data_IF_538724310246
#
_entry.id   IF_538724310246
#
_cell.length_a   1.000
_cell.length_b   1.000
_cell.length_c   1.000
_cell.angle_alpha   90.00
_cell.angle_beta   90.00
_cell.angle_gamma   90.00
#
_symmetry.space_group_name_H-M   'P 1'
#
loop_
_entity.id
_entity.type
_entity.pdbx_description
1 polymer ?
#
# COMPACT_ATOMS: atom_id res chain seq x y z
N UNK A 1 12.87 -1.68 19.43
CA UNK A 1 12.24 -3.04 19.64
C UNK A 1 10.97 -2.61 19.50
N UNK A 2 10.50 -1.72 20.16
CA UNK A 2 9.25 -0.75 19.86
C UNK A 2 8.50 -0.51 18.55
N UNK A 3 8.93 0.05 17.55
CA UNK A 3 8.53 0.60 16.51
C UNK A 3 8.44 -0.52 15.76
N UNK A 4 9.14 -1.61 15.31
CA UNK A 4 8.58 -2.26 14.44
C UNK A 4 6.94 -3.03 14.77
N UNK A 5 6.61 -3.16 16.18
CA UNK A 5 5.44 -3.53 16.65
C UNK A 5 4.38 -2.71 16.07
N UNK A 6 4.87 -1.55 15.86
CA UNK A 6 3.70 -0.18 16.18
C UNK A 6 2.93 -0.40 14.31
N UNK A 7 3.69 -0.32 13.38
CA UNK A 7 3.60 -0.33 12.10
C UNK A 7 3.20 -1.78 11.65
N UNK A 8 4.18 -2.71 11.73
CA UNK A 8 3.26 -4.09 11.12
C UNK A 8 2.09 -4.32 11.54
N UNK A 9 0.78 -4.01 12.22
CA UNK A 9 -0.03 -4.46 12.13
C UNK A 9 -0.68 -3.84 10.69
N UNK A 10 -0.64 -2.59 10.45
CA UNK A 10 -1.04 -1.52 9.41
C UNK A 10 -0.88 -2.10 7.91
N UNK A 11 0.51 -2.77 8.03
CA UNK A 11 1.44 -3.13 7.05
C UNK A 11 0.42 -4.20 6.44
N UNK A 12 0.68 -5.14 7.58
CA UNK A 12 -0.07 -6.09 7.52
C UNK A 12 -1.80 -6.39 6.90
N UNK A 13 -2.16 -5.35 7.73
CA UNK A 13 -3.72 -4.76 7.31
C UNK A 13 -3.96 -4.31 5.11
N UNK A 14 -3.20 -3.73 4.90
CA UNK A 14 -2.67 -2.75 3.97
C UNK A 14 -2.26 -4.04 2.95
N UNK A 15 -1.56 -5.28 3.39
CA UNK A 15 -1.25 -6.40 2.19
C UNK A 15 -2.37 -7.02 2.23
N UNK A 16 -3.01 -7.26 3.34
CA UNK A 16 -4.33 -8.23 3.40
C UNK A 16 -5.56 -7.73 2.12
N UNK A 17 -5.58 -6.15 2.31
CA UNK A 17 -6.65 -5.46 1.45
C UNK A 17 -6.16 -5.93 0.07
N UNK A 18 -4.86 -5.73 -0.14
CA UNK A 18 -4.90 -5.91 -1.48
C UNK A 18 -4.68 -7.83 -1.90
N UNK A 19 -4.37 -8.54 -0.87
CA UNK A 19 -5.04 -9.81 -0.91
C UNK A 19 -6.24 -9.80 -1.78
N UNK A 20 -7.31 -9.28 -0.70
CA UNK A 20 -8.57 -9.73 -0.67
C UNK A 20 -9.26 -9.30 -2.76
N UNK A 21 -8.75 -8.11 -2.95
CA UNK A 21 -8.95 -7.07 -4.28
C UNK A 21 -8.67 -8.29 -4.97
N UNK A 22 -7.05 -8.82 -4.65
CA UNK A 22 -6.37 -9.80 -6.22
C UNK A 22 -7.40 -11.04 -6.15
N UNK A 23 -7.89 -11.75 -5.07
CA UNK A 23 -8.70 -13.30 -5.46
C UNK A 23 -10.24 -12.15 -5.95
N UNK A 24 -10.68 -11.56 -4.95
CA UNK A 24 -12.02 -10.74 -5.90
C UNK A 24 -12.03 -10.66 -7.25
N UNK A 25 -10.94 -9.89 -7.89
CA UNK A 25 -10.87 -9.94 -9.06
C UNK A 25 -10.18 -10.78 -9.99
N UNK A 26 -9.60 -11.82 -9.67
CA UNK A 26 -9.22 -13.06 -10.51
C UNK A 26 -10.20 -14.47 -10.36
N UNK A 27 -11.33 -14.08 -9.84
CA UNK A 27 -12.36 -14.81 -10.36
C UNK A 27 -13.53 -15.21 -11.31
N UNK A 28 -13.20 -13.90 -11.46
CA UNK A 28 -14.00 -12.98 -12.48
C UNK A 28 -13.61 -12.30 -13.79
N UNK A 29 -12.25 -12.03 -13.85
CA UNK A 29 -11.01 -11.37 -14.78
C UNK A 29 -11.05 -12.02 -16.11
N UNK A 30 -10.64 -11.69 -16.88
CA UNK A 30 -10.08 -12.04 -18.03
C UNK A 30 -9.08 -12.65 -17.96
N UNK A 31 -7.80 -13.54 -18.17
CA UNK A 31 -6.23 -14.06 -17.95
C UNK A 31 -5.52 -11.99 -18.20
N UNK A 32 -5.54 -11.79 -19.03
CA UNK A 32 -5.17 -10.14 -19.04
C UNK A 32 -5.25 -9.08 -17.60
N UNK A 33 -6.93 -9.16 -17.36
CA UNK A 33 -7.09 -8.15 -15.97
C UNK A 33 -6.80 -9.25 -15.13
N UNK A 34 -6.18 -10.70 -14.73
CA UNK A 34 -5.87 -10.92 -13.71
C UNK A 34 -4.69 -10.93 -14.13
N UNK A 35 -4.19 -10.69 -14.53
CA UNK A 35 -2.59 -10.77 -15.03
C UNK A 35 -2.42 -9.32 -14.54
N UNK A 36 -2.78 -8.25 -14.57
CA UNK A 36 -2.83 -7.05 -14.32
C UNK A 36 -2.98 -6.74 -13.02
N UNK A 37 -4.26 -7.68 -12.32
CA UNK A 37 -4.42 -7.23 -10.90
C UNK A 37 -3.25 -7.93 -10.26
N UNK A 38 -2.40 -9.24 -10.73
CA UNK A 38 -1.25 -9.84 -9.69
C UNK A 38 0.06 -8.77 -9.78
N UNK A 39 0.09 -8.32 -10.82
CA UNK A 39 1.59 -7.20 -10.37
C UNK A 39 1.15 -6.14 -10.20
N UNK A 40 -0.20 -5.25 -9.92
CA UNK A 40 -0.59 -4.62 -9.09
C UNK A 40 -0.56 -4.92 -7.68
N UNK A 41 -0.98 -6.08 -7.19
CA UNK A 41 -0.57 -6.72 -6.05
C UNK A 41 0.95 -6.56 -5.35
N UNK A 42 1.27 -7.19 -6.34
CA UNK A 42 2.83 -7.72 -6.30
C UNK A 42 3.38 -6.03 -6.43
N UNK A 43 3.91 -5.25 -7.12
CA UNK A 43 3.76 -4.09 -6.77
C UNK A 43 3.92 -2.80 -5.43
N UNK A 44 2.43 -3.50 -4.81
CA UNK A 44 2.14 -2.74 -3.30
C UNK A 44 2.36 -3.48 -2.60
N UNK A 45 3.05 -5.26 -2.32
CA UNK A 45 3.40 -5.49 -1.67
C UNK A 45 5.02 -5.27 -1.34
N UNK A 46 5.74 -4.92 -3.08
CA UNK A 46 7.14 -4.43 -2.94
C UNK A 46 7.04 -3.00 -1.71
N UNK A 47 5.83 -2.21 -2.46
CA UNK A 47 6.05 -0.71 -2.06
C UNK A 47 6.42 -1.14 -0.36
N UNK A 48 5.22 -1.57 0.38
CA UNK A 48 5.25 -1.78 2.20
C UNK A 48 6.24 -2.31 2.12
N UNK A 49 6.62 -3.52 1.87
CA UNK A 49 7.93 -4.21 2.48
C UNK A 49 9.29 -3.08 2.14
N UNK A 50 9.53 -2.30 1.39
CA UNK A 50 10.64 -1.50 1.20
C UNK A 50 10.30 -0.39 2.06
N UNK A 51 8.97 -0.22 2.56
CA UNK A 51 8.52 1.36 3.73
C UNK A 51 8.97 0.51 4.95
N UNK A 52 8.91 -0.82 5.40
CA UNK A 52 9.16 -1.43 6.29
C UNK A 52 10.74 -1.18 6.75
N UNK A 53 11.12 -2.03 5.49
CA UNK A 53 12.54 -2.11 5.54
C UNK A 53 13.34 -0.58 5.79
N UNK A 54 12.93 0.73 4.62
CA UNK A 54 13.08 2.00 5.39
C UNK A 54 13.25 2.25 6.74
N UNK A 55 11.92 2.21 7.11
CA UNK A 55 11.85 2.35 8.39
C UNK A 55 12.60 2.76 9.41
N UNK A 56 12.81 0.69 9.37
CA UNK A 56 13.17 -0.20 10.42
C UNK A 56 14.74 -0.68 10.38
N UNK A 57 15.22 -0.89 9.32
CA UNK A 57 16.22 -1.40 9.12
C UNK A 57 17.70 -0.64 8.27
N UNK A 58 17.16 0.52 7.78
CA UNK A 58 18.36 1.37 7.46
C UNK A 58 19.56 0.84 6.44
N UNK A 59 19.03 0.08 5.58
CA UNK A 59 19.82 -0.32 4.34
C UNK A 59 21.05 0.71 3.89
N UNK A 60 21.93 0.03 3.37
CA UNK A 60 22.84 1.60 2.81
C UNK A 60 22.21 1.81 1.28
N UNK A 61 21.05 0.99 1.00
CA UNK A 61 20.26 1.88 -0.33
C UNK A 61 18.99 1.63 0.17
N UNK A 62 18.47 1.94 0.87
CA UNK A 62 16.96 1.56 1.64
C UNK A 62 16.45 3.30 1.22
N UNK A 63 17.02 4.59 0.79
CA UNK A 63 16.14 5.48 0.18
C UNK A 63 15.81 5.43 -1.34
N UNK A 64 16.81 4.84 -2.33
CA UNK A 64 16.72 4.45 -3.48
C UNK A 64 15.78 3.42 -3.47
N UNK A 65 16.01 2.25 -2.85
CA UNK A 65 14.87 1.00 -2.98
C UNK A 65 13.36 1.02 -2.70
N UNK A 66 13.12 2.43 -1.71
CA UNK A 66 11.79 2.77 -1.30
C UNK A 66 11.72 3.87 -2.45
N UNK A 67 11.96 4.74 -3.08
CA UNK A 67 11.63 5.75 -4.27
C UNK A 67 11.22 4.65 -5.37
N UNK A 68 12.21 3.72 -5.86
CA UNK A 68 11.28 2.79 -6.81
C UNK A 68 10.73 1.91 -6.94
N UNK A 69 10.59 1.60 -5.50
CA UNK A 69 8.90 0.94 -5.23
C UNK A 69 7.80 1.51 -4.95
N UNK A 70 7.87 2.95 -4.74
CA UNK A 70 7.06 4.08 -4.71
C UNK A 70 5.93 4.36 -6.09
N UNK A 71 7.09 4.14 -7.49
CA UNK A 71 7.19 4.54 -8.40
C UNK A 71 6.57 2.94 -9.26
N UNK A 72 6.95 2.20 -8.96
CA UNK A 72 6.44 1.01 -8.96
C UNK A 72 4.96 0.73 -8.90
N UNK A 73 4.16 1.01 -7.71
CA UNK A 73 3.21 1.02 -7.45
C UNK A 73 2.14 2.72 -7.65
N UNK A 74 2.72 3.44 -8.06
CA UNK A 74 2.10 4.54 -8.62
C UNK A 74 1.73 4.13 -9.81
N UNK A 75 2.95 3.66 -11.12
CA UNK A 75 2.46 3.13 -12.44
C UNK A 75 0.65 1.92 -11.96
N UNK A 76 0.35 1.40 -11.52
CA UNK A 76 -1.01 0.55 -10.86
C UNK A 76 -1.74 1.27 -10.32
N UNK A 77 -1.20 2.35 -9.78
CA UNK A 77 -2.49 3.34 -8.71
C UNK A 77 -3.49 3.45 -9.67
N UNK A 78 -4.83 4.31 -8.73
CA UNK A 78 -5.35 5.51 -8.95
C UNK A 78 -4.77 6.83 -8.82
N UNK A 79 -4.93 8.16 -9.04
CA UNK A 79 -4.50 9.38 -8.87
C UNK A 79 -4.49 9.72 -7.44
N UNK A 80 -5.93 9.54 -6.57
CA UNK A 80 -6.16 9.31 -5.04
C UNK A 80 -5.21 8.58 -4.73
N UNK A 81 -5.08 7.15 -4.74
CA UNK A 81 -4.26 6.16 -3.99
C UNK A 81 -2.61 6.35 -4.35
N UNK A 82 -1.93 7.10 -5.42
CA UNK A 82 -0.68 7.26 -5.95
C UNK A 82 -0.37 8.48 -5.28
N UNK A 83 -1.14 9.69 -5.21
CA UNK A 83 -1.13 10.72 -4.14
C UNK A 83 -0.53 9.41 -2.50
N UNK A 84 -1.52 9.18 -2.30
CA UNK A 84 -1.18 8.93 -0.73
C UNK A 84 0.02 8.08 -0.70
N UNK A 85 0.65 7.21 -1.82
CA UNK A 85 2.15 6.06 -1.72
C UNK A 85 2.97 7.22 -2.01
N UNK A 86 2.63 8.53 -2.51
CA UNK A 86 4.00 9.34 -2.93
C UNK A 86 3.90 10.46 -1.46
N UNK A 87 3.24 10.42 -0.74
CA UNK A 87 2.81 11.23 0.45
C UNK A 87 3.37 10.39 1.63
N UNK A 88 3.12 8.97 1.94
CA UNK A 88 3.89 8.27 2.42
C UNK A 88 5.56 8.20 2.50
N UNK A 89 5.52 7.86 1.08
CA UNK A 89 7.27 7.78 1.00
C UNK A 89 7.61 9.14 1.49
N UNK A 90 7.05 10.67 1.32
CA UNK A 90 7.79 11.03 1.51
C UNK A 90 8.04 11.84 3.29
N UNK A 91 6.90 11.20 4.14
CA UNK A 91 6.73 11.25 5.60
C UNK A 91 7.97 10.71 5.53
N UNK A 92 7.57 9.14 4.98
CA UNK A 92 8.46 8.32 5.70
C UNK A 92 10.77 8.90 5.42
N UNK A 93 10.93 9.22 4.35
CA UNK A 93 11.96 10.35 3.92
C UNK A 93 12.01 11.05 4.98
N UNK A 94 11.22 12.01 5.18
CA UNK A 94 11.40 12.82 6.25
C UNK A 94 11.98 12.47 7.72
N UNK A 95 10.72 11.40 8.51
CA UNK A 95 11.19 11.13 9.42
C UNK A 95 12.35 10.40 9.81
N UNK A 96 13.26 10.01 8.59
CA UNK A 96 14.49 9.54 8.60
C UNK A 96 15.71 10.31 8.46
N UNK A 97 15.62 11.41 8.02
CA UNK A 97 16.36 12.61 7.94
C UNK A 97 16.60 13.39 8.95
N UNK A 98 14.80 13.81 9.16
CA UNK A 98 14.77 15.16 10.61
C UNK A 98 14.37 14.81 11.59
N UNK A 99 13.93 13.31 11.31
CA UNK A 99 13.03 12.90 13.17
C UNK A 99 11.59 13.45 12.82
N UNK A 100 11.27 14.07 11.95
CA UNK A 100 9.67 14.46 11.72
C UNK A 100 9.16 14.61 10.06
N UNK A 101 8.14 14.03 10.59
CA UNK A 101 7.05 13.47 11.29
C UNK A 101 7.96 11.98 12.41
N UNK A 102 7.38 12.66 13.36
CA UNK A 102 7.59 11.42 14.31
C UNK A 102 6.94 10.06 13.89
N UNK A 103 7.29 9.29 14.55
CA UNK A 103 6.94 7.56 14.24
C UNK A 103 5.34 7.70 14.64
N UNK A 104 4.58 8.33 15.33
CA UNK A 104 2.96 8.37 15.86
C UNK A 104 2.41 8.89 14.42
N UNK A 105 2.78 9.86 14.24
CA UNK A 105 2.16 10.28 13.10
C UNK A 105 2.45 9.66 11.61
N UNK A 106 3.55 8.91 11.58
CA UNK A 106 3.63 8.40 10.31
C UNK A 106 3.04 6.79 10.25
N UNK A 107 2.74 6.45 11.35
CA UNK A 107 1.83 5.25 12.01
C UNK A 107 0.14 5.49 11.92
N UNK A 108 -0.06 6.83 12.27
CA UNK A 108 -1.25 7.12 11.95
C UNK A 108 -2.08 7.45 10.63
N UNK A 109 -1.04 7.86 10.08
CA UNK A 109 -1.46 8.52 8.84
C UNK A 109 -1.18 6.68 8.00
N UNK A 110 -0.33 5.80 8.46
CA UNK A 110 -0.72 4.83 7.56
C UNK A 110 -1.97 3.87 8.16
N UNK A 111 -2.38 3.80 9.55
CA UNK A 111 -3.94 3.31 9.64
C UNK A 111 -4.98 4.18 8.97
N UNK A 112 -4.85 5.49 8.62
CA UNK A 112 -5.78 6.15 7.86
C UNK A 112 -6.21 5.73 6.26
N UNK A 113 -4.57 5.48 5.75
CA UNK A 113 -4.59 5.12 4.52
C UNK A 113 -5.41 3.45 4.30
N UNK A 114 -4.87 3.09 4.94
CA UNK A 114 -5.16 1.09 4.94
C UNK A 114 -6.67 1.37 5.14
N UNK A 115 -7.78 2.03 5.93
CA UNK A 115 -8.92 2.41 6.05
C UNK A 115 -9.53 2.80 4.79
N UNK A 116 -9.03 3.79 4.02
CA UNK A 116 -9.17 4.48 2.77
C UNK A 116 -9.21 3.08 1.56
N UNK A 117 -7.78 2.11 2.17
CA UNK A 117 -7.76 0.97 0.80
C UNK A 117 -9.00 0.42 1.24
N UNK A 118 -8.90 -0.16 2.04
CA UNK A 118 -10.21 -0.60 2.72
C UNK A 118 -11.61 -0.63 2.08
N UNK A 119 -11.71 0.55 2.17
CA UNK A 119 -13.34 1.81 1.65
C UNK A 119 -13.14 1.72 -0.09
N UNK A 120 -12.32 1.29 -0.73
CA UNK A 120 -12.23 1.89 -1.77
C UNK A 120 -12.25 0.45 -2.41
N UNK A 121 -11.70 -0.81 -1.57
CA UNK A 121 -12.04 -2.13 -2.03
C UNK A 121 -13.23 -2.89 -1.71
N UNK A 122 -13.42 -1.98 -0.48
CA UNK A 122 -15.11 -2.75 -0.07
C UNK A 122 -16.39 -2.33 -1.03
N UNK A 123 -15.79 -0.78 -1.67
CA UNK A 123 -17.01 -0.25 -2.29
C UNK A 123 -17.21 -0.82 -4.01
N UNK A 124 -15.82 -1.18 -4.47
CA UNK A 124 -15.90 -1.52 -5.98
C UNK A 124 -16.15 -3.11 -5.74
N UNK A 125 -15.83 -3.97 -4.60
CA UNK A 125 -16.97 -5.02 -4.79
C UNK A 125 -18.25 -4.63 -4.19
N UNK A 126 -18.60 -4.19 -3.86
CA UNK A 126 -20.36 -3.49 -3.43
C UNK A 126 -21.39 -3.41 -4.56
N UNK A 127 -20.21 -2.49 -5.53
CA UNK A 127 -21.19 -1.80 -6.78
C UNK A 127 -21.16 -3.43 -7.33
N UNK A 128 -20.34 -4.20 -7.26
CA UNK A 128 -20.23 -5.63 -8.26
C UNK A 128 -21.21 -6.77 -7.77
N UNK A 129 -22.10 -5.96 -6.64
CA UNK A 129 -23.03 -6.87 -5.66
C UNK A 129 -24.64 -6.56 -6.76
N UNK A 130 -24.58 -4.83 -6.65
CA UNK A 130 -25.99 -4.25 -7.54
C UNK A 130 -26.36 -4.39 -9.20
N UNK A 131 -24.71 -4.83 -9.89
CA UNK A 131 -24.98 -5.28 -11.19
C UNK A 131 -25.50 -6.50 -11.96
N UNK A 132 -25.62 -7.40 -10.73
CA UNK A 132 -26.07 -8.82 -10.53
C UNK A 132 -27.50 -9.31 -10.72
N UNK A 133 -28.19 -7.66 -10.17
CA UNK A 133 -29.42 -7.71 -9.84
C UNK A 133 -30.45 -7.68 -10.84
N UNK A 134 -30.26 -7.74 -12.09
CA UNK A 134 -31.39 -7.16 -13.61
C UNK A 134 -30.31 -8.40 -14.76
#
# INVERSE_FOLDING_TARGET
MTLAKELAPYVVAGISVFGVVFTACHERASQLKAAYFQKMSDAYEQYFDALVRYVYNDPPTGSTSLVVATHTAALYASAEISHHIEFLTKMALSYRQTGTPDIHELTGYLADFSARLHRDVAYSASQRGRHRSV
#
